data_IF_098407772307
#
_entry.id   IF_098407772307
#
_cell.length_a   1.000
_cell.length_b   1.000
_cell.length_c   1.000
_cell.angle_alpha   90.00
_cell.angle_beta   90.00
_cell.angle_gamma   90.00
#
_symmetry.space_group_name_H-M   'P 1'
#
loop_
_entity.id
_entity.type
_entity.pdbx_description
1 polymer ?
#
# COMPACT_ATOMS: atom_id res chain seq x y z
N UNK A 1 16.99 -24.70 21.54
CA UNK A 1 15.72 -24.11 21.57
C UNK A 1 16.30 -23.15 20.82
N UNK A 2 15.57 -22.61 19.60
CA UNK A 2 15.73 -21.65 18.67
C UNK A 2 14.57 -20.43 19.05
N UNK A 3 15.13 -19.51 20.07
CA UNK A 3 14.24 -18.00 19.94
C UNK A 3 13.75 -17.61 19.15
N UNK A 4 12.76 -17.77 18.49
CA UNK A 4 12.16 -17.13 17.44
C UNK A 4 11.02 -15.94 17.87
N UNK A 5 11.97 -15.19 18.47
CA UNK A 5 11.27 -13.94 18.54
C UNK A 5 10.62 -13.84 16.72
N UNK A 6 9.34 -13.49 17.27
CA UNK A 6 8.50 -12.33 16.43
C UNK A 6 9.45 -11.01 16.20
N UNK A 7 9.42 -11.13 14.41
CA UNK A 7 9.85 -9.86 14.39
C UNK A 7 8.97 -8.98 14.40
N UNK A 8 8.76 -7.75 15.29
CA UNK A 8 7.81 -7.32 15.92
C UNK A 8 7.41 -6.01 14.16
N UNK A 9 5.75 -6.81 13.87
CA UNK A 9 5.53 -6.11 12.94
C UNK A 9 5.69 -4.41 12.62
N UNK A 10 6.19 -4.20 11.85
CA UNK A 10 6.70 -2.88 11.58
C UNK A 10 5.78 -1.68 10.88
N UNK A 11 4.64 -2.30 10.41
CA UNK A 11 3.84 -1.51 9.35
C UNK A 11 2.35 -1.60 10.82
N UNK A 12 1.95 -0.84 11.04
CA UNK A 12 0.67 -0.73 11.80
C UNK A 12 -0.62 -0.18 11.11
N UNK A 13 -1.66 -0.02 11.91
CA UNK A 13 -2.79 0.67 11.69
C UNK A 13 -2.95 1.54 12.09
N UNK A 14 -3.71 2.57 11.05
CA UNK A 14 -3.72 4.00 11.63
C UNK A 14 -5.28 4.33 11.81
N UNK A 15 -5.94 5.02 12.58
CA UNK A 15 -7.22 5.35 13.48
C UNK A 15 -8.00 6.34 12.60
N UNK A 16 -6.78 7.18 11.70
CA UNK A 16 -7.67 8.02 10.37
C UNK A 16 -8.08 7.63 9.11
N UNK A 17 -7.50 6.03 8.98
CA UNK A 17 -7.39 4.70 7.65
C UNK A 17 -8.62 3.93 8.82
N UNK A 18 -8.99 2.94 7.00
CA UNK A 18 -9.62 1.76 7.03
C UNK A 18 -9.97 1.35 5.41
N UNK A 19 -9.87 0.25 5.29
CA UNK A 19 -9.72 -0.47 4.13
C UNK A 19 -11.02 -0.89 3.98
N UNK A 20 -11.79 -0.59 3.32
CA UNK A 20 -13.43 -1.03 2.83
C UNK A 20 -13.74 -1.54 1.70
N UNK A 21 -14.47 -2.96 1.99
CA UNK A 21 -14.76 -3.71 0.36
C UNK A 21 -15.27 -3.23 -0.10
N UNK A 22 -15.12 -3.34 -1.72
CA UNK A 22 -15.49 -3.29 -3.08
C UNK A 22 -15.17 -4.03 -3.89
N UNK A 23 -15.98 -3.85 -5.11
CA UNK A 23 -15.74 -4.67 -6.28
C UNK A 23 -16.26 -3.74 -7.50
N UNK A 24 -15.09 -4.46 -9.01
CA UNK A 24 -15.94 -4.18 -9.94
C UNK A 24 -15.93 -2.54 -10.50
N UNK A 25 -14.76 -1.99 -9.76
CA UNK A 25 -14.42 -0.61 -10.08
C UNK A 25 -15.02 0.50 -8.79
N UNK A 26 -15.91 0.02 -7.92
CA UNK A 26 -16.08 0.71 -6.88
C UNK A 26 -15.46 1.04 -5.78
N UNK A 27 -15.68 2.78 -5.58
CA UNK A 27 -15.08 3.46 -4.79
C UNK A 27 -15.40 3.86 -3.54
N UNK A 28 -14.79 3.93 -2.30
CA UNK A 28 -15.46 4.74 -1.43
C UNK A 28 -15.93 6.06 -1.76
N UNK A 29 -16.63 6.94 -1.04
CA UNK A 29 -16.79 8.41 -1.03
C UNK A 29 -15.44 8.97 -0.08
N UNK A 30 -15.04 8.84 0.29
CA UNK A 30 -14.16 8.89 1.31
C UNK A 30 -12.91 7.98 0.74
N UNK A 31 -12.51 7.36 -0.57
CA UNK A 31 -11.12 7.32 -0.56
C UNK A 31 -10.29 7.99 -0.60
N UNK A 32 -9.04 7.59 -0.32
CA UNK A 32 -7.52 8.13 -0.69
C UNK A 32 -7.60 8.53 -2.54
N UNK A 33 -7.48 9.52 -2.22
CA UNK A 33 -7.53 10.35 -3.74
C UNK A 33 -6.21 10.80 -4.03
N UNK A 34 -5.11 10.39 -5.02
CA UNK A 34 -3.88 10.70 -5.07
C UNK A 34 -3.76 10.66 -6.96
N UNK A 35 -4.35 11.39 -7.43
CA UNK A 35 -4.55 11.44 -8.98
C UNK A 35 -5.47 10.20 -9.41
N UNK A 36 -5.25 9.66 -10.94
CA UNK A 36 -6.13 9.02 -11.91
C UNK A 36 -6.30 7.27 -11.05
N UNK A 37 -5.48 7.06 -10.05
CA UNK A 37 -5.69 5.88 -9.27
C UNK A 37 -5.76 6.12 -7.97
N UNK A 38 -6.67 4.87 -6.75
CA UNK A 38 -6.84 4.68 -6.04
C UNK A 38 -6.09 3.47 -5.46
N UNK A 39 -5.68 3.91 -4.00
CA UNK A 39 -5.06 2.76 -2.85
C UNK A 39 -5.80 1.58 -3.04
N UNK A 40 -5.65 0.30 -3.43
CA UNK A 40 -6.23 -0.48 -3.01
C UNK A 40 -5.69 -2.07 -2.37
N UNK A 41 -5.90 -3.02 -1.63
CA UNK A 41 -5.57 -4.05 -1.43
C UNK A 41 -6.32 -5.33 -1.87
N UNK A 42 -5.99 -6.89 -2.19
CA UNK A 42 -6.65 -8.14 -2.51
C UNK A 42 -5.87 -8.93 -2.09
N UNK A 43 -6.66 -10.15 -1.43
CA UNK A 43 -6.48 -11.50 -1.19
C UNK A 43 -6.12 -12.19 -2.37
N UNK A 44 -4.53 -12.55 -2.46
CA UNK A 44 -4.43 -13.58 -3.48
C UNK A 44 -2.96 -14.14 -3.19
N UNK A 45 -3.28 -15.48 -3.59
CA UNK A 45 -2.15 -16.78 -3.43
C UNK A 45 -1.82 -16.51 -1.93
N UNK A 46 -2.65 -16.53 -1.23
CA UNK A 46 -2.75 -17.11 0.28
C UNK A 46 -1.78 -15.76 1.27
N UNK A 47 -1.74 -14.10 0.24
CA UNK A 47 -1.11 -13.23 0.80
C UNK A 47 -2.42 -12.19 0.16
N UNK A 48 -2.20 -10.81 1.22
CA UNK A 48 -3.01 -9.62 0.82
C UNK A 48 -1.43 -8.72 0.23
N UNK A 49 -2.23 -8.06 -1.00
CA UNK A 49 -1.63 -7.23 -1.60
C UNK A 49 -1.81 -6.08 -1.80
N UNK A 50 -0.89 -5.15 -1.81
CA UNK A 50 -1.48 -3.73 -2.04
C UNK A 50 -1.36 -3.54 -3.61
N UNK A 51 -1.88 -2.20 -4.41
CA UNK A 51 -1.76 -2.05 -5.35
C UNK A 51 -2.86 -0.81 -5.70
N UNK A 52 -2.81 -0.66 -7.21
CA UNK A 52 -4.32 0.46 -7.59
C UNK A 52 -5.30 -0.02 -8.03
N UNK A 53 -5.98 1.04 -7.93
CA UNK A 53 -7.20 0.56 -8.96
C UNK A 53 -7.80 1.35 -9.68
N UNK A 54 -8.14 1.11 -11.19
CA UNK A 54 -8.44 2.18 -12.43
C UNK A 54 -9.17 1.05 -13.12
N UNK A 55 -9.95 1.07 -13.82
CA UNK A 55 -10.92 0.66 -15.02
C UNK A 55 -11.60 -0.64 -14.52
N UNK A 56 -12.21 -0.76 -13.11
CA UNK A 56 -12.58 -1.55 -12.91
C UNK A 56 -12.39 -2.93 -12.09
N UNK A 57 -10.90 -2.59 -11.60
CA UNK A 57 -10.71 -3.73 -10.66
C UNK A 57 -8.94 -3.09 -9.93
N UNK A 58 -8.81 -3.95 -9.32
CA UNK A 58 -7.31 -3.83 -8.65
C UNK A 58 -6.38 -4.72 -9.11
N UNK A 59 -5.24 -3.62 -9.55
CA UNK A 59 -4.13 -3.99 -10.16
C UNK A 59 -2.84 -4.39 -9.11
N UNK A 60 -2.49 -5.57 -8.88
CA UNK A 60 -1.37 -5.79 -8.41
C UNK A 60 0.21 -6.64 -8.77
N UNK A 61 1.18 -6.20 -8.31
CA UNK A 61 2.48 -7.00 -9.02
C UNK A 61 2.44 -8.40 -8.39
N UNK A 62 2.21 -8.85 -9.10
CA UNK A 62 2.65 -10.45 -8.24
C UNK A 62 3.64 -11.49 -9.05
N UNK A 63 4.89 -11.91 -9.34
CA UNK A 63 5.69 -13.03 -9.58
C UNK A 63 6.08 -12.14 -11.46
N UNK A 64 6.27 -11.55 -11.12
CA UNK A 64 6.76 -11.01 -13.03
C UNK A 64 5.86 -10.51 -13.80
N UNK A 65 4.11 -10.59 -12.92
CA UNK A 65 2.82 -10.38 -13.79
C UNK A 65 1.84 -9.40 -12.74
N UNK A 66 0.96 -8.46 -13.74
CA UNK A 66 -0.02 -8.17 -13.62
C UNK A 66 -1.38 -8.74 -13.11
N UNK A 67 -1.65 -9.05 -12.16
CA UNK A 67 -3.11 -9.40 -11.57
C UNK A 67 -4.01 -8.73 -11.48
N UNK A 68 -5.35 -8.87 -12.22
CA UNK A 68 -6.58 -7.88 -12.33
C UNK A 68 -7.38 -8.55 -11.32
N UNK A 69 -7.74 -8.05 -9.72
CA UNK A 69 -8.59 -8.51 -8.89
C UNK A 69 -10.00 -7.82 -8.73
N UNK A 70 -10.96 -8.46 -8.95
CA UNK A 70 -12.32 -8.09 -8.73
C UNK A 70 -12.99 -7.88 -7.73
N UNK A 71 -12.62 -8.49 -6.75
CA UNK A 71 -12.60 -8.35 -5.29
C UNK A 71 -11.72 -7.73 -4.52
N UNK A 72 -11.74 -6.48 -4.04
CA UNK A 72 -10.67 -5.52 -3.16
C UNK A 72 -11.31 -5.20 -2.39
N UNK A 73 -9.91 -4.85 -0.81
CA UNK A 73 -10.52 -3.55 -0.18
C UNK A 73 -9.79 -2.20 -0.81
N UNK A 74 -10.85 -0.78 -0.37
CA UNK A 74 -10.15 0.25 -1.29
C UNK A 74 -10.15 1.00 0.54
N UNK A 75 -8.02 1.45 0.03
CA UNK A 75 -7.63 2.72 1.02
C UNK A 75 -8.77 3.98 1.42
N UNK A 76 -9.22 4.14 2.72
CA UNK A 76 -10.39 5.03 2.51
C UNK A 76 -10.17 5.89 3.99
N UNK A 77 -10.47 7.10 4.21
CA UNK A 77 -10.51 8.36 5.14
C UNK A 77 -11.12 7.78 6.01
N UNK A 78 -10.96 7.50 7.25
CA UNK A 78 -11.64 7.46 8.64
C UNK A 78 -12.25 8.86 9.60
N UNK A 79 -13.08 9.15 9.53
CA UNK A 79 -13.43 10.58 9.77
C UNK A 79 -13.71 9.99 11.39
N UNK A 80 -12.78 10.57 12.66
CA UNK A 80 -13.14 10.36 13.86
C UNK A 80 -11.98 11.25 14.91
N UNK A 81 -12.66 10.55 16.31
CA UNK A 81 -12.05 11.80 16.98
C UNK A 81 -11.90 13.54 16.69
N UNK A 82 -10.97 14.00 16.14
CA UNK A 82 -11.48 15.36 15.95
C UNK A 82 -11.12 15.85 14.75
N UNK A 83 -11.17 14.83 13.87
CA UNK A 83 -11.15 15.10 12.70
C UNK A 83 -12.63 15.46 12.05
N UNK A 84 -12.75 16.59 10.79
CA UNK A 84 -14.16 17.21 10.87
C UNK A 84 -14.27 16.83 9.08
N UNK A 85 -12.89 16.17 8.37
CA UNK A 85 -12.76 16.57 6.82
C UNK A 85 -11.92 14.89 6.44
N UNK A 86 -12.02 14.67 5.06
CA UNK A 86 -11.50 13.67 4.70
C UNK A 86 -9.96 14.27 4.32
N UNK A 87 -9.70 15.46 4.13
CA UNK A 87 -8.21 16.09 3.59
C UNK A 87 -7.34 16.10 5.00
N UNK A 88 -7.76 16.19 6.55
CA UNK A 88 -7.17 16.12 7.53
C UNK A 88 -7.57 14.40 7.95
N UNK A 89 -7.86 13.94 7.91
CA UNK A 89 -7.70 12.59 7.65
C UNK A 89 -6.26 11.91 6.78
N UNK A 90 -6.18 12.34 5.76
CA UNK A 90 -5.28 11.85 4.62
C UNK A 90 -4.38 12.94 5.14
N UNK A 91 -3.95 13.76 5.55
CA UNK A 91 -2.89 14.97 6.46
C UNK A 91 -2.27 14.29 7.27
N UNK A 92 -2.76 12.81 7.94
CA UNK A 92 -2.12 12.63 8.78
C UNK A 92 -1.00 11.41 8.61
N UNK A 93 -1.11 11.24 7.16
CA UNK A 93 -0.40 10.43 6.22
C UNK A 93 0.74 11.11 5.47
N UNK A 94 2.25 10.68 5.20
CA UNK A 94 3.36 11.14 4.55
C UNK A 94 3.57 9.98 3.51
N UNK A 95 4.21 10.58 2.55
CA UNK A 95 4.90 9.93 1.71
C UNK A 95 6.34 10.18 2.10
N UNK A 96 7.02 9.07 2.30
CA UNK A 96 8.66 9.24 2.83
C UNK A 96 9.28 8.15 1.35
N UNK A 97 10.21 9.09 0.68
CA UNK A 97 11.32 8.81 -0.13
C UNK A 97 12.16 7.53 0.53
N UNK A 98 12.15 6.51 -0.37
CA UNK A 98 13.11 5.26 -0.03
C UNK A 98 14.36 4.78 -1.35
N UNK A 99 15.38 4.09 -0.76
CA UNK A 99 16.35 3.77 -1.80
C UNK A 99 16.92 2.51 -1.65
N UNK A 100 16.10 1.56 -2.21
CA UNK A 100 17.00 -0.18 -1.88
C UNK A 100 15.89 -0.65 -1.45
N UNK A 101 16.36 -1.41 -0.28
CA UNK A 101 15.68 -2.23 0.85
C UNK A 101 14.69 -1.03 1.83
N UNK A 102 13.79 -0.97 1.89
CA UNK A 102 12.98 -0.59 2.98
C UNK A 102 13.20 -0.55 4.19
N UNK A 103 13.60 0.23 5.16
CA UNK A 103 13.71 0.33 6.72
C UNK A 103 13.36 1.49 7.07
N UNK A 104 12.27 1.29 7.30
CA UNK A 104 11.35 1.80 8.15
C UNK A 104 11.90 2.20 9.74
N UNK A 105 12.18 3.44 9.90
CA UNK A 105 12.86 3.94 11.20
C UNK A 105 11.79 4.48 12.11
N UNK A 106 12.32 6.21 12.24
CA UNK A 106 11.09 6.87 12.63
C UNK A 106 9.96 7.17 11.77
N UNK A 107 9.33 6.28 11.12
CA UNK A 107 8.31 6.31 10.20
C UNK A 107 7.21 5.17 10.34
N UNK A 108 6.01 5.09 10.45
CA UNK A 108 5.72 3.98 10.59
C UNK A 108 4.99 3.78 9.28
N UNK A 109 5.21 2.74 8.52
CA UNK A 109 4.10 2.14 7.09
C UNK A 109 2.55 2.08 7.95
N UNK A 110 1.60 2.33 7.11
CA UNK A 110 0.58 2.12 7.14
C UNK A 110 0.45 0.40 6.79
N UNK A 111 -0.48 -0.05 7.30
CA UNK A 111 -0.37 -1.67 6.94
C UNK A 111 -0.98 -2.12 6.08
N UNK A 112 -0.74 -2.78 5.35
CA UNK A 112 -1.13 -2.81 3.42
C UNK A 112 -1.38 -4.02 3.36
N UNK A 113 -0.89 -4.95 3.65
CA UNK A 113 -0.81 -6.58 3.53
C UNK A 113 0.24 -7.66 3.91
N UNK A 114 0.71 -8.51 3.26
CA UNK A 114 1.80 -9.57 3.48
C UNK A 114 1.85 -10.39 2.68
N UNK A 115 2.76 -10.92 2.31
CA UNK A 115 2.86 -12.31 1.55
C UNK A 115 2.63 -13.48 2.30
N UNK A 116 2.59 -14.76 1.36
CA UNK A 116 1.85 -15.65 2.08
C UNK A 116 2.55 -16.48 3.53
N UNK A 117 3.53 -16.04 3.66
CA UNK A 117 4.34 -16.45 4.96
C UNK A 117 4.28 -15.27 5.89
N UNK A 118 4.09 -14.22 5.85
CA UNK A 118 3.61 -13.55 6.89
C UNK A 118 4.26 -12.65 6.64
N UNK A 119 5.44 -12.15 5.68
CA UNK A 119 6.28 -10.34 5.70
C UNK A 119 5.34 -9.70 4.87
N UNK A 120 5.13 -8.43 5.86
CA UNK A 120 4.69 -7.11 5.77
C UNK A 120 5.19 -7.02 3.92
N UNK A 121 4.19 -6.35 3.78
CA UNK A 121 3.85 -5.53 2.11
C UNK A 121 3.49 -4.14 2.56
N UNK A 122 3.72 -2.52 2.19
CA UNK A 122 3.57 -1.93 2.52
C UNK A 122 2.89 -0.89 1.10
N UNK A 123 2.05 -0.21 1.49
CA UNK A 123 1.58 0.80 0.33
C UNK A 123 3.00 1.71 -0.10
N UNK A 124 3.85 1.39 -1.73
CA UNK A 124 4.36 2.10 -2.14
C UNK A 124 3.50 3.13 -3.30
N UNK A 125 4.48 4.04 -3.60
CA UNK A 125 4.24 5.00 -5.19
C UNK A 125 5.71 5.05 -5.88
N UNK A 126 5.23 4.59 -6.79
CA UNK A 126 6.49 4.49 -8.09
C UNK A 126 6.51 5.90 -8.99
N UNK A 127 7.55 6.87 -8.90
CA UNK A 127 7.44 7.46 -10.65
C UNK A 127 7.87 6.95 -11.58
N UNK A 128 6.81 6.44 -13.03
CA UNK A 128 7.34 6.04 -13.66
C UNK A 128 6.96 6.34 -15.10
N UNK A 129 8.15 7.14 -15.46
CA UNK A 129 8.21 7.73 -16.80
C UNK A 129 7.70 9.08 -16.57
N UNK A 130 6.88 9.41 -17.83
CA UNK A 130 6.36 10.66 -17.89
C UNK A 130 4.58 10.17 -17.31
N UNK A 131 4.12 9.28 -16.94
CA UNK A 131 3.16 8.75 -16.74
C UNK A 131 2.43 9.00 -15.01
N UNK A 132 3.62 9.22 -14.38
CA UNK A 132 3.30 10.13 -13.09
C UNK A 132 3.47 8.59 -11.75
N UNK A 133 3.21 8.79 -10.94
CA UNK A 133 3.20 8.12 -9.71
C UNK A 133 2.16 6.54 -9.70
N UNK A 134 2.60 5.52 -9.69
CA UNK A 134 1.79 4.22 -9.63
C UNK A 134 2.18 3.55 -8.25
N UNK A 135 0.55 3.38 -7.88
CA UNK A 135 0.30 2.33 -7.00
C UNK A 135 1.28 1.15 -6.66
N UNK A 136 2.20 0.17 -5.75
CA UNK A 136 1.90 -1.07 -5.74
C UNK A 136 2.52 -1.44 -3.71
N UNK A 137 3.67 -2.16 -4.06
CA UNK A 137 4.40 -2.75 -2.83
C UNK A 137 5.11 -2.36 -2.54
N UNK A 138 5.88 -2.50 -1.47
CA UNK A 138 7.09 -2.05 -0.94
C UNK A 138 6.93 -3.56 0.64
N UNK A 139 8.56 -3.76 0.52
CA UNK A 139 8.98 -4.75 1.45
C UNK A 139 10.36 -5.11 2.40
N UNK A 140 10.70 -5.57 3.58
CA UNK A 140 12.19 -5.28 3.19
C UNK A 140 12.56 -6.57 2.50
N UNK A 141 12.07 -7.36 2.11
CA UNK A 141 12.44 -8.91 1.50
C UNK A 141 12.25 -8.50 -0.10
N UNK A 142 11.40 -7.27 -0.81
CA UNK A 142 11.63 -7.45 -2.05
C UNK A 142 12.50 -6.87 -2.61
N UNK A 143 12.91 -7.36 -3.78
CA UNK A 143 14.20 -7.38 -4.55
C UNK A 143 14.15 -6.07 -4.75
N UNK A 144 15.21 -4.38 -4.79
CA UNK A 144 15.33 -3.53 -5.15
C UNK A 144 14.19 -2.67 -4.23
N UNK A 145 13.64 -3.21 -3.25
CA UNK A 145 12.46 -3.07 -2.46
C UNK A 145 10.95 -2.83 -2.60
N UNK A 146 10.63 -1.96 -3.57
CA UNK A 146 9.20 -2.09 -4.23
C UNK A 146 9.08 -2.97 -5.73
N UNK A 147 7.87 -2.75 -5.93
CA UNK A 147 7.72 -3.47 -7.06
C UNK A 147 5.81 -2.57 -7.31
N UNK A 148 5.49 -3.02 -8.65
CA UNK A 148 4.51 -2.53 -8.77
C UNK A 148 3.88 -2.92 -10.29
N UNK A 149 2.72 -3.01 -10.76
CA UNK A 149 1.93 -3.67 -11.50
C UNK A 149 2.09 -2.01 -13.06
N UNK A 150 2.39 -2.87 -14.42
CA UNK A 150 1.83 -1.96 -15.34
C UNK A 150 2.39 -2.49 -16.54
N UNK A 151 1.07 -2.33 -17.38
CA UNK A 151 0.75 -3.00 -18.73
C UNK A 151 1.07 -4.15 -18.59
N UNK A 152 0.16 -5.05 -17.95
CA UNK A 152 0.42 -6.68 -17.60
C UNK A 152 1.59 -6.60 -17.18
N UNK A 153 2.21 -5.99 -16.74
CA UNK A 153 3.97 -7.00 -16.33
C UNK A 153 4.05 -6.26 -14.88
N UNK A 154 4.54 -6.64 -13.53
CA UNK A 154 5.43 -6.68 -12.73
C UNK A 154 6.54 -5.86 -13.01
N UNK A 155 6.68 -5.08 -12.23
CA UNK A 155 8.06 -4.06 -12.32
C UNK A 155 8.28 -3.86 -10.87
N UNK A 156 10.16 -3.71 -10.88
CA UNK A 156 10.54 -3.57 -9.60
C UNK A 156 11.57 -2.10 -9.52
N UNK A 157 11.04 -1.38 -8.44
CA UNK A 157 12.39 0.22 -8.07
C UNK A 157 12.59 0.04 -7.21
N UNK A 158 14.16 0.47 -6.99
CA UNK A 158 14.41 1.17 -6.68
C UNK A 158 14.32 2.47 -5.73
N UNK A 159 13.61 3.61 -6.35
CA UNK A 159 13.22 4.85 -5.80
C UNK A 159 11.74 4.41 -5.50
N UNK A 160 11.21 5.01 -4.89
CA UNK A 160 10.15 4.54 -4.41
C UNK A 160 9.56 5.44 -3.19
N UNK A 161 8.19 5.82 -2.43
CA UNK A 161 7.92 6.38 -1.89
C UNK A 161 7.06 5.19 -1.61
N UNK A 162 7.02 4.80 0.29
CA UNK A 162 6.20 4.59 1.00
C UNK A 162 5.40 5.64 1.93
N UNK A 163 3.95 5.35 2.17
CA UNK A 163 2.86 5.34 2.68
C UNK A 163 3.18 5.80 4.23
N UNK A 164 3.32 6.49 5.34
CA UNK A 164 3.73 6.47 6.03
C UNK A 164 3.01 7.55 7.27
N UNK A 165 2.59 7.12 8.58
CA UNK A 165 2.25 8.21 9.57
C UNK A 165 3.53 8.33 11.10
N UNK A 166 3.19 9.07 11.36
CA UNK A 166 4.36 9.45 12.69
C UNK A 166 3.50 9.05 13.85
N UNK A 167 3.65 8.38 14.95
CA UNK A 167 3.30 8.14 16.10
C UNK A 167 3.12 9.16 16.92
N UNK A 168 1.87 9.51 16.98
CA UNK A 168 1.92 11.46 17.44
C UNK A 168 1.53 11.04 19.17
N UNK A 169 2.86 10.67 19.91
CA UNK A 169 2.44 10.00 21.37
C UNK A 169 1.11 11.37 22.03
#
# INVERSE_FOLDING_TARGET
MADHSPSSSVAQDHWAATWIPASNGQLSPNAFNYYRQHIGRGDYEGGVHPGFIINQGLHIAFRGKEIILKNYQVLSAKICGSLTSVDQAQDQFKWKAFHGEVRPQFNIPLKAGHEKDGKELYIARIRHGNDGYIYGKAGRHLIEGAAYAFLGKEYRALDYEVLVFQDNE
#
